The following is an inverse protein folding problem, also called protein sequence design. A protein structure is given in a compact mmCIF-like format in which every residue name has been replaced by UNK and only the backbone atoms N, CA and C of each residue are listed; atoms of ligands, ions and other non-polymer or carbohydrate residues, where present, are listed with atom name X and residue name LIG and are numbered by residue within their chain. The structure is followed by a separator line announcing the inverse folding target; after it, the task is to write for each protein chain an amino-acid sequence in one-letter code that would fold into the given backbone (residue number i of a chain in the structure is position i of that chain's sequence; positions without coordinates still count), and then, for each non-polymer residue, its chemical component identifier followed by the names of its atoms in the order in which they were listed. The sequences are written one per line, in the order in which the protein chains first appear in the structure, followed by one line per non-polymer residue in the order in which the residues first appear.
data_IF_463031574080
#
_entry.id   IF_463031574080
#
_cell.length_a   1.000
_cell.length_b   1.000
_cell.length_c   1.000
_cell.angle_alpha   90.00
_cell.angle_beta   90.00
_cell.angle_gamma   90.00
#
_symmetry.space_group_name_H-M   'P 1'
#
loop_
_entity.id
_entity.type
_entity.pdbx_description
1 polymer ?
#
# COMPACT_ATOMS: atom_id res chain seq x y z
N UNK A 1 -40.94 -29.45 46.73
CA UNK A 1 -42.39 -28.52 45.66
C UNK A 1 -42.17 -27.53 46.10
N UNK A 2 -40.67 -26.63 45.57
CA UNK A 2 -40.96 -26.63 44.36
C UNK A 2 -41.18 -25.16 43.73
N UNK A 3 -40.23 -24.34 42.59
CA UNK A 3 -38.99 -24.02 42.31
C UNK A 3 -38.21 -23.13 42.36
N UNK A 4 -36.51 -23.03 42.36
CA UNK A 4 -35.89 -22.40 42.03
C UNK A 4 -35.41 -21.70 40.50
N UNK A 5 -36.11 -20.80 40.54
CA UNK A 5 -35.94 -19.82 39.47
C UNK A 5 -34.58 -20.07 38.72
N UNK A 6 -34.07 -20.87 37.98
CA UNK A 6 -32.44 -20.84 37.32
C UNK A 6 -32.50 -19.48 36.07
N UNK A 7 -31.60 -19.02 36.69
CA UNK A 7 -31.11 -17.67 35.87
C UNK A 7 -30.26 -18.16 34.83
N UNK A 8 -30.95 -18.65 34.04
CA UNK A 8 -29.85 -19.22 32.53
C UNK A 8 -29.13 -17.88 31.36
N UNK A 9 -28.13 -17.61 31.96
CA UNK A 9 -27.17 -16.51 31.32
C UNK A 9 -27.32 -17.18 30.02
N UNK A 10 -28.06 -16.15 29.16
CA UNK A 10 -28.03 -16.50 27.71
C UNK A 10 -27.03 -15.74 27.57
N UNK A 11 -25.69 -16.48 26.83
CA UNK A 11 -24.67 -15.99 26.65
C UNK A 11 -25.10 -15.63 25.15
N UNK A 12 -25.18 -14.55 25.04
CA UNK A 12 -25.01 -13.14 23.88
C UNK A 12 -24.05 -13.79 22.84
N UNK A 13 -24.74 -14.40 21.99
CA UNK A 13 -23.82 -14.35 20.45
C UNK A 13 -23.26 -13.44 20.14
N UNK A 14 -22.11 -12.90 20.11
CA UNK A 14 -22.22 -11.54 19.61
C UNK A 14 -22.37 -11.59 18.25
N UNK A 15 -23.21 -10.73 17.43
CA UNK A 15 -23.13 -11.03 15.80
C UNK A 15 -21.92 -11.16 15.26
N UNK A 16 -21.61 -12.07 14.28
CA UNK A 16 -20.75 -11.94 12.88
C UNK A 16 -20.48 -11.26 12.34
N UNK A 17 -21.26 -10.61 12.21
CA UNK A 17 -20.86 -9.34 11.49
C UNK A 17 -19.74 -8.05 12.04
N UNK A 18 -19.81 -7.90 13.35
CA UNK A 18 -18.80 -7.58 14.38
C UNK A 18 -17.50 -8.46 14.75
N UNK A 19 -17.34 -9.64 14.48
CA UNK A 19 -16.21 -9.92 14.60
C UNK A 19 -15.33 -10.03 13.23
N UNK A 20 -15.97 -9.75 11.94
CA UNK A 20 -15.79 -9.42 10.67
C UNK A 20 -14.81 -7.73 10.79
N UNK A 21 -15.53 -7.39 10.83
CA UNK A 21 -14.96 -5.75 11.07
C UNK A 21 -13.76 -5.44 12.07
N UNK A 22 -13.78 -6.37 12.99
CA UNK A 22 -12.37 -6.88 13.83
C UNK A 22 -11.33 -6.74 12.91
N UNK A 23 -11.21 -7.45 12.09
CA UNK A 23 -10.26 -8.34 11.27
C UNK A 23 -9.75 -7.25 9.77
N UNK A 24 -10.47 -6.66 9.38
CA UNK A 24 -10.24 -6.03 8.15
C UNK A 24 -10.57 -4.58 8.31
N UNK A 25 -9.03 -3.59 7.85
CA UNK A 25 -8.62 -2.36 8.08
C UNK A 25 -9.86 -2.00 7.03
N UNK A 26 -10.39 -0.57 7.35
CA UNK A 26 -11.22 0.41 6.91
C UNK A 26 -10.49 1.05 5.53
N UNK A 27 -8.85 0.72 5.52
CA UNK A 27 -8.60 1.65 3.99
C UNK A 27 -8.42 0.71 2.59
N UNK A 28 -9.45 1.20 2.19
CA UNK A 28 -9.87 0.71 0.74
C UNK A 28 -8.58 1.46 -0.30
N UNK A 29 -8.06 2.57 0.47
CA UNK A 29 -7.17 3.06 -0.86
C UNK A 29 -5.80 2.60 -1.08
N UNK A 30 -5.50 1.76 -0.10
CA UNK A 30 -4.34 1.35 0.39
C UNK A 30 -3.99 0.40 -0.73
N UNK A 31 -4.93 -0.81 -1.13
CA UNK A 31 -5.03 -1.97 -1.73
C UNK A 31 -3.88 -1.91 -3.38
N UNK A 32 -4.60 -0.12 -3.67
CA UNK A 32 -4.25 -0.57 -4.76
C UNK A 32 -2.45 -0.22 -4.89
N UNK A 33 -2.02 0.34 -3.72
CA UNK A 33 -0.55 0.59 -3.68
C UNK A 33 0.12 -0.52 -3.46
N UNK A 34 -0.58 -1.57 -2.53
CA UNK A 34 -0.48 -3.12 -2.26
C UNK A 34 -0.37 -3.71 -3.18
N UNK A 35 -0.93 -3.69 -4.18
CA UNK A 35 -1.03 -4.77 -5.37
C UNK A 35 -0.10 -4.47 -6.71
N UNK A 36 -0.08 -3.34 -7.38
CA UNK A 36 0.34 -2.58 -8.82
C UNK A 36 1.92 -2.73 -8.18
N UNK A 37 2.97 -2.81 -7.14
CA UNK A 37 4.22 -2.79 -7.37
C UNK A 37 4.15 -4.15 -8.17
N UNK A 38 3.80 -4.96 -6.67
CA UNK A 38 3.82 -6.53 -6.54
C UNK A 38 3.50 -7.01 -8.33
N UNK A 39 2.48 -6.58 -9.27
CA UNK A 39 1.80 -6.99 -10.30
C UNK A 39 2.74 -6.52 -11.35
N UNK A 40 3.32 -5.05 -10.87
CA UNK A 40 4.12 -4.56 -11.82
C UNK A 40 5.74 -5.25 -12.14
N UNK A 41 5.75 -5.65 -11.01
CA UNK A 41 7.28 -6.99 -11.01
C UNK A 41 6.84 -8.34 -11.89
N UNK A 42 5.72 -8.70 -11.13
CA UNK A 42 5.62 -10.21 -11.98
C UNK A 42 4.89 -9.77 -13.64
N UNK A 43 4.63 -8.76 -14.14
CA UNK A 43 4.26 -8.35 -15.58
C UNK A 43 5.92 -8.49 -16.26
N UNK A 44 6.68 -7.88 -15.31
CA UNK A 44 8.06 -7.31 -16.07
C UNK A 44 8.90 -8.25 -16.17
N UNK A 45 9.05 -8.72 -14.42
CA UNK A 45 10.22 -10.15 -14.72
C UNK A 45 9.65 -11.31 -14.48
N UNK A 46 8.28 -11.72 -14.89
CA UNK A 46 7.11 -13.11 -14.98
C UNK A 46 7.39 -13.83 -13.64
N UNK A 47 6.16 -15.20 -13.88
CA UNK A 47 5.85 -15.28 -12.67
C UNK A 47 6.32 -17.05 -12.49
N UNK A 48 6.96 -16.84 -11.05
CA UNK A 48 7.88 -17.65 -10.91
C UNK A 48 6.85 -18.08 -9.11
N UNK A 49 7.09 -19.59 -9.29
CA UNK A 49 6.36 -19.93 -7.86
C UNK A 49 6.52 -19.17 -6.84
N UNK A 50 7.66 -18.97 -6.40
CA UNK A 50 7.76 -18.01 -4.40
C UNK A 50 7.04 -16.84 -5.11
N UNK A 51 6.29 -16.11 -5.67
CA UNK A 51 5.45 -15.46 -6.03
C UNK A 51 3.95 -15.55 -5.06
N UNK A 52 3.60 -16.22 -5.06
CA UNK A 52 2.26 -17.45 -4.57
C UNK A 52 2.67 -17.03 -2.61
N UNK A 53 3.04 -17.67 -2.27
CA UNK A 53 3.95 -16.72 -0.79
C UNK A 53 4.05 -15.78 -0.47
N UNK A 54 4.98 -15.52 -1.69
CA UNK A 54 4.90 -13.75 -1.10
C UNK A 54 4.30 -12.84 -1.32
N UNK A 55 2.99 -13.48 -2.14
CA UNK A 55 1.36 -12.75 -1.99
C UNK A 55 1.11 -13.01 -0.88
N UNK A 56 0.99 -13.89 -0.40
CA UNK A 56 0.13 -14.05 0.71
C UNK A 56 0.93 -13.30 2.16
N UNK A 57 2.33 -13.51 2.42
CA UNK A 57 3.28 -13.05 2.99
C UNK A 57 3.22 -11.09 3.30
N UNK A 58 2.75 -11.08 1.48
CA UNK A 58 2.53 -9.66 1.59
C UNK A 58 1.17 -9.28 1.61
N UNK A 59 -0.11 -9.58 1.54
CA UNK A 59 -1.19 -9.46 1.79
C UNK A 59 -1.08 -9.44 3.78
N UNK A 60 -0.87 -10.83 4.17
CA UNK A 60 -0.41 -11.18 5.42
C UNK A 60 -0.11 -9.87 6.41
N UNK A 61 0.98 -9.31 5.63
CA UNK A 61 2.29 -8.52 6.32
C UNK A 61 1.75 -7.06 6.49
N UNK A 62 0.52 -6.77 5.34
CA UNK A 62 0.09 -5.49 5.40
C UNK A 62 -0.94 -5.47 6.91
N UNK A 63 -1.43 -6.70 6.71
CA UNK A 63 -2.72 -6.73 7.45
C UNK A 63 -1.99 -6.74 9.05
N UNK A 64 -1.13 -7.13 9.39
CA UNK A 64 -0.29 -7.19 10.46
C UNK A 64 0.39 -6.06 10.58
N UNK A 65 0.73 -5.25 9.76
CA UNK A 65 1.76 -3.93 10.00
C UNK A 65 0.52 -2.84 10.61
N UNK A 66 -0.59 -2.99 9.87
CA UNK A 66 -1.99 -2.34 10.47
C UNK A 66 -2.26 -2.51 12.31
N UNK A 67 -1.96 -3.82 12.20
CA UNK A 67 -2.46 -4.09 13.77
C UNK A 67 -1.29 -3.30 14.90
N UNK A 68 0.06 -3.86 14.42
CA UNK A 68 1.13 -3.60 15.05
C UNK A 68 1.23 -1.85 15.08
N UNK A 69 0.68 -0.93 13.85
CA UNK A 69 0.83 0.45 14.18
C UNK A 69 -0.72 0.81 15.57
N UNK A 70 -2.03 0.25 15.22
CA UNK A 70 -2.72 0.46 16.09
C UNK A 70 -2.81 -0.02 17.80
N UNK A 71 -1.69 -1.07 18.10
CA UNK A 71 -0.95 -1.46 19.05
C UNK A 71 0.16 -0.19 19.92
N UNK A 72 0.49 0.40 18.65
CA UNK A 72 1.62 0.79 19.23
C UNK A 72 1.13 2.72 20.00
N UNK A 73 0.29 2.55 18.69
CA UNK A 73 -0.93 4.11 18.78
C UNK A 73 -1.47 4.35 19.77
N UNK A 74 -2.45 3.02 20.23
CA UNK A 74 -2.83 2.86 21.81
C UNK A 74 -2.04 2.40 22.89
N UNK A 75 -0.91 2.13 22.92
CA UNK A 75 -0.20 1.59 23.69
C UNK A 75 -0.83 0.23 24.82
N UNK A 76 -2.17 -0.31 23.93
CA UNK A 76 -2.78 -1.07 24.46
C UNK A 76 -2.30 -3.18 23.40
N UNK A 77 -1.24 -3.52 23.88
CA UNK A 77 -1.03 -4.67 22.59
C UNK A 77 -1.78 -5.70 23.08
N UNK A 78 -2.37 -5.34 24.29
CA UNK A 78 -2.80 -6.34 24.78
C UNK A 78 -4.40 -6.56 23.51
N UNK A 79 -4.73 -5.13 23.29
CA UNK A 79 -6.39 -5.42 22.77
C UNK A 79 -6.71 -6.22 21.26
N UNK A 80 -4.80 -5.96 20.87
CA UNK A 80 -4.72 -6.76 19.60
C UNK A 80 -3.81 -8.44 19.26
N UNK A 81 -3.72 -8.45 20.54
CA UNK A 81 -3.09 -9.81 20.44
C UNK A 81 -3.49 -10.95 19.88
N UNK A 82 -4.81 -10.98 18.91
CA UNK A 82 -5.21 -12.37 18.40
C UNK A 82 -4.97 -11.65 17.09
N UNK A 83 -5.10 -10.42 16.72
CA UNK A 83 -4.86 -10.38 15.36
C UNK A 83 -3.36 -10.59 15.18
N UNK A 84 -2.23 -9.81 15.48
CA UNK A 84 -0.98 -10.09 15.67
C UNK A 84 -0.95 -11.41 15.67
N UNK A 85 -1.30 -12.57 16.28
CA UNK A 85 -1.13 -13.77 16.09
C UNK A 85 -1.48 -14.24 14.97
N UNK A 86 -2.72 -13.97 14.54
CA UNK A 86 -3.45 -14.77 13.51
C UNK A 86 -2.51 -14.17 12.00
N UNK A 87 -2.22 -12.95 12.08
CA UNK A 87 -1.62 -12.22 10.70
C UNK A 87 0.29 -12.89 10.67
N UNK A 88 0.46 -12.74 12.20
CA UNK A 88 1.85 -13.29 12.54
C UNK A 88 2.02 -15.04 12.02
N UNK A 89 1.11 -15.65 12.56
CA UNK A 89 1.32 -17.29 12.05
C UNK A 89 0.95 -17.63 10.28
N UNK A 90 -0.03 -16.52 10.01
CA UNK A 90 -0.01 -16.58 8.13
C UNK A 90 1.38 -16.12 7.40
N UNK A 91 1.42 -15.07 8.12
CA UNK A 91 3.05 -14.31 7.60
C UNK A 91 4.24 -14.92 7.61
N UNK A 92 4.48 -15.43 8.32
CA UNK A 92 5.85 -15.75 8.76
C UNK A 92 6.45 -16.76 8.40
N UNK A 93 5.26 -18.31 8.19
CA UNK A 93 5.56 -18.87 7.56
C UNK A 93 6.03 -19.12 5.63
N UNK A 94 5.15 -18.14 5.26
CA UNK A 94 5.02 -17.83 3.72
C UNK A 94 6.52 -17.28 3.54
N UNK A 95 6.53 -16.18 4.36
CA UNK A 95 7.70 -15.50 4.03
C UNK A 95 8.62 -16.65 4.16
N UNK A 96 9.12 -17.07 5.30
CA UNK A 96 9.95 -18.62 5.20
C UNK A 96 10.27 -19.20 4.65
N UNK A 97 8.87 -19.92 3.83
CA UNK A 97 8.98 -20.48 2.74
C UNK A 97 9.48 -19.83 1.37
N UNK A 98 9.29 -18.30 1.31
CA UNK A 98 10.12 -17.57 0.15
C UNK A 98 11.08 -17.33 0.44
N UNK A 99 12.00 -17.08 1.45
CA UNK A 99 13.32 -16.85 2.20
C UNK A 99 14.37 -18.26 1.49
N UNK A 100 13.42 -19.24 1.92
CA UNK A 100 14.39 -20.77 1.87
C UNK A 100 14.28 -21.00 -0.14
N UNK A 101 13.48 -20.05 -0.47
CA UNK A 101 13.60 -20.76 -1.85
C UNK A 101 14.38 -20.05 -2.69
N UNK A 102 14.17 -18.35 -2.17
CA UNK A 102 15.14 -16.98 -3.03
C UNK A 102 15.28 -16.38 -2.07
N UNK A 103 16.72 -16.85 -1.48
CA UNK A 103 17.64 -16.16 -0.30
C UNK A 103 17.79 -14.88 -0.21
N UNK A 104 18.06 -14.30 -1.94
CA UNK A 104 18.57 -13.03 -2.19
C UNK A 104 17.40 -12.24 -1.91
N UNK A 105 16.09 -12.09 -1.59
CA UNK A 105 14.78 -11.50 -1.18
C UNK A 105 15.56 -11.13 0.17
N UNK A 106 16.49 -11.31 1.23
CA UNK A 106 17.20 -11.01 2.28
C UNK A 106 17.54 -9.77 2.25
N UNK A 107 17.99 -9.21 1.14
CA UNK A 107 19.08 -7.84 0.59
C UNK A 107 18.32 -6.43 0.80
N UNK A 108 16.71 -6.79 0.74
CA UNK A 108 15.92 -6.12 1.10
C UNK A 108 15.45 -5.79 2.53
N UNK A 109 15.36 -6.49 3.37
CA UNK A 109 15.42 -6.57 4.79
C UNK A 109 15.97 -5.44 5.92
N UNK A 110 16.51 -5.09 5.47
CA UNK A 110 17.30 -3.60 6.11
C UNK A 110 16.33 -2.43 6.08
N UNK A 111 16.19 -2.68 4.34
CA UNK A 111 15.55 -1.49 3.92
C UNK A 111 13.99 -1.35 4.38
N UNK A 112 13.34 -2.77 4.16
CA UNK A 112 12.06 -2.53 4.79
C UNK A 112 11.81 -2.34 6.64
N UNK A 113 12.69 -2.74 7.28
CA UNK A 113 13.23 -2.61 8.50
C UNK A 113 12.92 -1.35 9.06
N UNK A 114 13.70 -0.29 7.83
CA UNK A 114 13.92 1.13 8.44
C UNK A 114 13.01 1.80 7.68
N UNK A 115 11.78 1.69 6.58
CA UNK A 115 11.04 2.21 6.20
C UNK A 115 9.93 1.82 7.33
N UNK A 116 9.65 0.35 7.45
CA UNK A 116 8.54 -0.08 9.04
C UNK A 116 8.79 0.78 10.70
N UNK A 117 10.11 0.82 10.77
CA UNK A 117 10.61 1.36 11.44
C UNK A 117 9.97 3.31 11.61
N UNK A 118 10.31 3.77 10.68
CA UNK A 118 9.92 5.46 10.19
C UNK A 118 7.91 5.22 10.26
N UNK A 119 7.50 4.51 9.69
CA UNK A 119 6.13 4.21 9.96
C UNK A 119 5.72 3.69 11.23
N UNK A 120 6.12 3.15 12.25
CA UNK A 120 5.77 2.82 13.40
C UNK A 120 6.14 3.81 14.13
N UNK A 121 7.38 4.71 13.94
CA UNK A 121 7.14 5.66 14.45
C UNK A 121 6.59 7.27 14.62
N UNK A 122 6.11 7.20 13.15
CA UNK A 122 4.43 8.19 12.95
C UNK A 122 3.60 7.71 13.46
N UNK A 123 3.41 6.39 13.60
CA UNK A 123 2.21 5.39 14.61
C UNK A 123 1.98 5.69 16.33
N UNK A 124 3.46 5.66 16.54
CA UNK A 124 3.49 6.12 18.14
C UNK A 124 3.43 7.21 18.63
N UNK A 125 3.84 8.47 17.63
CA UNK A 125 3.38 10.02 17.67
C UNK A 125 1.73 10.38 17.15
N UNK A 126 1.29 9.51 16.83
CA UNK A 126 -0.19 9.34 15.72
C UNK A 126 -0.66 10.41 15.27
N UNK A 127 0.84 10.33 14.32
CA UNK A 127 1.13 11.30 12.91
C UNK A 127 1.30 10.68 12.02
N UNK A 128 0.53 9.26 11.78
CA UNK A 128 -0.09 8.57 11.40
C UNK A 128 -0.36 9.23 9.06
N UNK A 129 -0.60 10.82 9.34
CA UNK A 129 -1.42 11.64 8.29
C UNK A 129 -0.60 12.23 7.69
N UNK A 130 1.20 12.31 8.64
CA UNK A 130 1.95 13.02 7.58
C UNK A 130 2.88 12.59 6.20
N UNK A 131 3.42 13.49 5.62
CA UNK A 131 3.74 13.47 4.46
C UNK A 131 4.69 12.57 4.49
N UNK A 132 5.77 12.63 5.56
CA UNK A 132 6.77 11.64 5.08
C UNK A 132 6.54 9.99 5.54
N UNK A 133 5.43 10.30 6.52
CA UNK A 133 4.80 8.24 6.43
C UNK A 133 4.07 8.09 5.34
N UNK A 134 3.28 8.87 4.72
CA UNK A 134 3.05 8.21 3.57
C UNK A 134 4.21 8.22 2.45
N UNK A 135 5.61 8.81 2.12
CA UNK A 135 6.18 8.78 1.25
C UNK A 135 6.73 7.21 1.97
N UNK A 136 7.48 7.20 3.17
CA UNK A 136 8.28 5.75 3.49
C UNK A 136 6.82 4.57 3.05
N UNK A 137 5.83 4.90 3.65
CA UNK A 137 4.52 3.60 3.27
C UNK A 137 4.47 3.40 1.36
N UNK A 138 5.01 4.69 0.44
CA UNK A 138 5.30 4.68 -1.04
C UNK A 138 6.24 3.63 -1.12
N UNK A 139 7.91 4.01 -0.42
CA UNK A 139 9.41 3.35 -0.48
C UNK A 139 8.80 1.99 -0.59
N UNK A 140 8.06 1.87 0.56
CA UNK A 140 7.96 0.35 1.04
C UNK A 140 7.21 -0.57 -0.17
N UNK A 141 5.84 -0.06 -0.35
CA UNK A 141 5.51 -1.33 -1.54
C UNK A 141 6.04 -1.05 -2.82
N UNK A 142 6.84 0.47 -3.34
CA UNK A 142 7.83 0.21 -4.24
C UNK A 142 8.70 -1.17 -4.65
N UNK A 143 9.17 -0.95 -2.99
CA UNK A 143 10.19 -1.91 -3.24
C UNK A 143 9.80 -3.40 -3.40
N UNK A 144 8.66 -3.21 -3.64
CA UNK A 144 8.33 -5.11 -3.85
C UNK A 144 8.79 -5.26 -5.33
N UNK A 145 8.43 -4.62 -6.33
CA UNK A 145 9.09 -4.63 -7.55
C UNK A 145 9.96 -5.32 -7.72
N UNK A 146 11.29 -5.07 -6.89
CA UNK A 146 12.68 -5.45 -6.86
C UNK A 146 12.82 -7.22 -6.42
N UNK A 147 12.10 -6.76 -5.41
CA UNK A 147 11.79 -8.21 -4.81
C UNK A 147 11.03 -9.36 -5.54
N UNK A 148 10.42 -8.99 -6.04
CA UNK A 148 9.55 -9.87 -7.42
C UNK A 148 10.81 -10.01 -8.41
N UNK A 149 11.17 -9.31 -8.73
CA UNK A 149 12.24 -9.34 -10.01
C UNK A 149 13.46 -10.28 -9.37
N UNK A 150 13.37 -10.34 -7.59
CA UNK A 150 15.08 -11.34 -7.55
C UNK A 150 14.33 -12.78 -6.97
N UNK A 151 13.08 -12.87 -7.06
CA UNK A 151 12.48 -14.48 -6.69
C UNK A 151 12.18 -14.51 -8.37
N UNK A 152 12.19 -13.89 -9.22
CA UNK A 152 12.12 -14.23 -10.66
C UNK A 152 13.72 -15.00 -11.20
N UNK A 153 14.45 -14.60 -10.60
CA UNK A 153 15.81 -14.63 -10.89
C UNK A 153 16.21 -13.41 -11.86
N UNK A 154 15.22 -12.58 -11.96
CA UNK A 154 15.80 -11.11 -13.00
C UNK A 154 16.63 -9.90 -12.33
N UNK A 155 17.16 -9.38 -13.22
CA UNK A 155 18.37 -8.55 -12.68
C UNK A 155 17.57 -7.03 -12.40
N UNK A 156 17.82 -6.59 -11.76
CA UNK A 156 17.62 -5.13 -11.03
C UNK A 156 16.97 -4.09 -12.26
N UNK A 157 17.97 -4.40 -12.65
CA UNK A 157 17.94 -3.05 -14.26
C UNK A 157 16.64 -3.51 -15.08
N UNK A 158 16.74 -4.95 -15.03
CA UNK A 158 14.79 -4.49 -15.74
C UNK A 158 13.56 -4.22 -15.26
N UNK A 159 13.94 -4.48 -14.07
CA UNK A 159 12.80 -3.44 -13.16
C UNK A 159 12.92 -2.10 -13.22
N UNK A 160 14.10 -1.90 -13.06
CA UNK A 160 14.11 -0.18 -12.94
C UNK A 160 13.18 0.86 -13.25
N UNK A 161 12.43 0.38 -15.00
CA UNK A 161 11.26 1.32 -15.44
C UNK A 161 10.00 1.39 -14.73
N UNK A 162 9.95 0.04 -14.73
CA UNK A 162 8.21 -0.21 -13.34
C UNK A 162 8.55 0.52 -12.21
N UNK A 163 9.79 -0.02 -11.53
CA UNK A 163 9.85 0.91 -10.08
C UNK A 163 9.82 2.48 -10.04
N UNK A 164 10.20 2.97 -10.76
CA UNK A 164 10.48 4.44 -11.08
C UNK A 164 8.95 4.80 -12.19
N UNK A 165 8.18 4.26 -12.65
CA UNK A 165 7.07 4.70 -12.90
C UNK A 165 6.32 4.50 -11.44
N UNK A 166 5.81 3.20 -10.95
CA UNK A 166 5.33 3.10 -9.49
C UNK A 166 5.72 4.23 -8.46
N UNK A 167 7.09 3.99 -8.21
CA UNK A 167 7.57 5.56 -7.40
C UNK A 167 6.78 7.00 -8.15
N UNK A 168 6.96 7.08 -8.77
CA UNK A 168 6.35 8.25 -9.56
C UNK A 168 4.86 8.49 -9.46
N UNK A 169 3.95 7.72 -9.81
CA UNK A 169 3.11 7.49 -10.30
C UNK A 169 2.19 7.73 -8.20
N UNK A 170 2.88 7.01 -7.68
CA UNK A 170 2.86 6.87 -6.09
C UNK A 170 2.62 7.71 -4.80
N UNK A 171 4.39 8.31 -5.46
CA UNK A 171 4.43 9.50 -4.69
C UNK A 171 3.91 11.13 -4.95
N UNK A 172 3.08 11.05 -6.73
CA UNK A 172 2.46 11.79 -6.72
C UNK A 172 1.19 11.69 -6.42
N UNK A 173 0.58 10.65 -6.60
CA UNK A 173 -0.85 10.59 -5.70
C UNK A 173 -1.27 11.26 -3.99
N UNK A 174 0.18 11.16 -3.56
CA UNK A 174 0.10 11.36 -2.27
C UNK A 174 -0.49 13.26 -2.02
N UNK A 175 0.69 13.83 -2.45
CA UNK A 175 0.00 15.54 -2.33
C UNK A 175 -1.32 15.90 -3.36
N UNK A 176 -1.45 15.35 -4.32
CA UNK A 176 -2.66 15.12 -5.16
C UNK A 176 -3.90 15.06 -4.24
N UNK A 177 -3.90 13.74 -3.81
CA UNK A 177 -5.19 13.35 -2.82
C UNK A 177 -5.39 14.64 -1.87
N UNK A 178 -4.25 14.43 -1.08
CA UNK A 178 -4.39 15.73 -0.32
C UNK A 178 -4.81 17.20 -0.62
N UNK A 179 -4.75 17.55 -1.68
CA UNK A 179 -5.41 18.90 -2.19
C UNK A 179 -6.70 18.46 -2.84
N UNK A 180 -7.22 17.25 -2.89
CA UNK A 180 -8.50 16.94 -2.87
C UNK A 180 -8.87 17.21 -1.87
N UNK A 181 -8.86 16.52 -0.49
CA UNK A 181 -9.52 16.12 0.40
C UNK A 181 -9.21 17.43 1.48
N UNK A 182 -7.92 17.48 1.88
CA UNK A 182 -7.83 17.87 3.31
C UNK A 182 -7.18 19.23 2.97
N UNK A 183 -6.25 19.68 1.93
CA UNK A 183 -5.59 20.50 1.34
C UNK A 183 -6.31 21.60 0.32
N UNK A 184 -7.42 20.92 0.84
CA UNK A 184 -8.34 21.47 -0.57
C UNK A 184 -8.55 23.08 -0.54
N UNK A 185 -8.46 23.76 -1.72
CA UNK A 185 -8.40 25.62 -1.86
C UNK A 185 -6.97 25.85 -1.45
N UNK A 186 -5.86 25.13 -0.65
CA UNK A 186 -4.63 25.51 -0.23
C UNK A 186 -3.61 25.73 -1.50
N UNK A 187 -3.42 26.96 -2.10
CA UNK A 187 -3.06 27.31 -3.42
C UNK A 187 -1.11 26.45 -3.12
N UNK A 188 -0.98 27.15 -2.44
CA UNK A 188 0.36 26.21 -1.90
C UNK A 188 1.04 25.25 -2.08
N UNK A 189 -0.12 23.89 -1.62
CA UNK A 189 -0.13 22.88 -1.64
C UNK A 189 -0.61 22.10 -2.90
N UNK A 190 -1.45 23.03 -3.58
CA UNK A 190 -1.62 22.68 -5.29
C UNK A 190 -0.31 22.93 -6.05
N UNK A 191 0.38 24.51 -6.12
CA UNK A 191 1.75 24.77 -6.64
C UNK A 191 2.62 23.39 -6.71
N UNK A 192 2.65 22.79 -5.19
CA UNK A 192 3.64 22.06 -5.23
C UNK A 192 2.91 20.38 -5.75
N UNK A 193 2.29 20.17 -5.67
CA UNK A 193 1.14 18.49 -6.50
C UNK A 193 2.07 19.18 -7.64
N UNK A 194 1.54 20.18 -8.39
CA UNK A 194 1.74 20.41 -9.95
C UNK A 194 3.01 20.15 -10.50
N UNK A 195 3.69 21.04 -9.40
CA UNK A 195 5.29 20.71 -9.93
C UNK A 195 5.75 19.41 -9.86
N UNK A 196 5.69 18.98 -8.63
CA UNK A 196 5.82 17.41 -8.77
C UNK A 196 5.04 16.60 -10.24
N UNK A 197 3.78 16.83 -10.52
CA UNK A 197 3.44 16.01 -11.35
C UNK A 197 4.44 16.32 -12.94
N UNK A 198 4.56 17.46 -12.90
CA UNK A 198 5.71 18.13 -14.28
C UNK A 198 6.87 17.33 -14.42
N UNK A 199 7.87 17.62 -13.27
CA UNK A 199 8.76 16.64 -13.30
C UNK A 199 8.35 15.17 -13.16
N UNK A 200 7.66 14.39 -12.50
CA UNK A 200 7.28 12.94 -12.87
C UNK A 200 6.55 13.20 -14.82
N UNK A 201 6.02 13.80 -15.41
CA UNK A 201 5.79 13.95 -16.30
C UNK A 201 7.14 13.95 -17.65
N UNK A 202 7.98 15.19 -17.28
CA UNK A 202 9.23 15.03 -17.83
C UNK A 202 9.93 13.88 -17.62
N UNK A 203 9.92 13.15 -16.79
CA UNK A 203 10.96 11.74 -16.36
C UNK A 203 9.72 10.74 -17.15
N UNK A 204 8.68 10.71 -16.74
CA UNK A 204 8.25 9.70 -17.84
C UNK A 204 7.64 9.67 -19.17
N UNK A 205 8.63 10.82 -19.53
CA UNK A 205 8.14 11.27 -21.36
C UNK A 205 9.50 10.69 -21.63
N UNK A 206 10.70 10.75 -20.89
CA UNK A 206 12.23 10.40 -21.23
C UNK A 206 11.74 8.93 -21.34
N UNK A 207 11.41 8.31 -20.16
CA UNK A 207 11.69 6.67 -20.33
C UNK A 207 10.93 6.16 -21.80
N UNK A 208 9.47 6.52 -21.73
CA UNK A 208 8.73 5.84 -22.84
C UNK A 208 7.67 6.99 -22.92
N UNK A 209 7.26 6.88 -24.41
CA UNK A 209 6.39 7.87 -24.93
C UNK A 209 4.94 7.59 -24.54
N UNK A 210 4.62 5.76 -24.22
CA UNK A 210 3.52 5.88 -23.33
C UNK A 210 2.99 6.23 -21.88
N UNK A 211 4.28 5.99 -21.51
CA UNK A 211 4.22 6.84 -20.03
C UNK A 211 4.38 7.82 -19.86
N UNK A 212 5.01 8.83 -20.84
CA UNK A 212 4.77 10.22 -21.43
C UNK A 212 3.22 10.65 -21.25
N UNK A 213 2.55 10.10 -22.26
CA UNK A 213 1.07 9.96 -22.61
C UNK A 213 0.22 9.90 -20.92
N UNK A 214 0.64 8.66 -20.35
CA UNK A 214 -0.14 8.56 -19.25
C UNK A 214 -0.02 9.60 -17.95
N UNK A 215 1.39 9.78 -18.22
CA UNK A 215 1.95 11.05 -16.36
C UNK A 215 1.54 12.43 -17.26
N UNK A 216 1.10 12.64 -18.35
CA UNK A 216 0.36 14.00 -19.11
C UNK A 216 -0.77 14.02 -18.64
N UNK A 217 -1.23 12.89 -18.58
CA UNK A 217 -2.98 12.31 -17.71
C UNK A 217 -2.63 13.02 -16.60
N UNK A 218 -1.84 12.22 -15.50
CA UNK A 218 -2.00 12.47 -14.60
C UNK A 218 -1.14 13.95 -13.80
N UNK A 219 -0.85 14.93 -14.88
CA UNK A 219 -0.44 16.18 -14.86
C UNK A 219 -1.58 17.10 -14.97
N UNK A 220 -2.61 17.01 -15.84
CA UNK A 220 -3.53 17.35 -16.48
C UNK A 220 -4.60 17.19 -15.55
N UNK A 221 -4.84 16.07 -14.77
CA UNK A 221 -5.87 15.86 -13.45
C UNK A 221 -5.09 16.62 -12.53
N UNK A 222 -4.04 16.33 -11.96
CA UNK A 222 -3.37 17.33 -10.69
C UNK A 222 -3.57 18.62 -10.99
N UNK A 223 -3.60 19.22 -11.97
CA UNK A 223 -3.86 20.36 -12.00
C UNK A 223 -5.35 20.90 -12.50
N UNK A 224 -6.65 20.17 -13.01
CA UNK A 224 -7.80 20.54 -13.09
C UNK A 224 -9.00 19.70 -12.07
N UNK A 225 -8.85 18.87 -11.30
CA UNK A 225 -9.77 18.21 -10.39
C UNK A 225 -9.44 18.76 -9.21
N UNK A 226 -8.42 19.33 -8.68
CA UNK A 226 -8.46 20.16 -6.85
C UNK A 226 -9.92 20.95 -7.02
N UNK A 227 -9.80 21.52 -8.26
CA UNK A 227 -11.36 22.53 -8.04
C UNK A 227 -12.96 22.14 -8.56
N UNK A 228 -12.71 20.75 -8.91
CA UNK A 228 -14.14 20.29 -9.14
C UNK A 228 -14.69 19.82 -7.80
N UNK A 229 -14.48 20.09 -6.46
CA UNK A 229 -14.84 19.56 -5.65
C UNK A 229 -15.66 17.72 -5.36
N UNK A 230 -14.97 17.11 -6.18
CA UNK A 230 -15.24 15.62 -6.47
C UNK A 230 -14.71 14.79 -4.91
N UNK A 231 -16.40 13.95 -4.74
CA UNK A 231 -16.14 13.51 -3.38
C UNK A 231 -15.18 12.35 -3.36
N UNK A 232 -14.36 11.61 -1.75
CA UNK A 232 -13.78 10.75 -1.82
C UNK A 232 -13.89 9.30 -2.47
N UNK A 233 -14.89 9.18 -3.18
CA UNK A 233 -15.53 7.91 -3.49
C UNK A 233 -15.10 7.94 -4.76
N UNK A 234 -16.00 9.08 -5.47
CA UNK A 234 -15.19 9.20 -7.07
C UNK A 234 -13.73 9.42 -7.24
N UNK A 235 -13.01 10.22 -6.30
CA UNK A 235 -11.18 9.91 -5.86
C UNK A 235 -10.65 8.88 -5.93
N UNK A 236 -10.96 7.89 -5.14
CA UNK A 236 -10.82 6.45 -4.88
C UNK A 236 -11.23 5.90 -6.04
N UNK A 237 -12.54 5.75 -7.01
CA UNK A 237 -12.34 4.68 -8.36
C UNK A 237 -11.51 5.78 -9.08
N UNK A 238 -11.19 7.19 -9.10
CA UNK A 238 -10.31 7.55 -10.32
C UNK A 238 -8.87 6.69 -10.06
N UNK A 239 -8.46 6.82 -8.45
CA UNK A 239 -7.27 6.01 -8.60
C UNK A 239 -7.15 4.77 -8.92
N UNK A 240 -8.34 3.98 -8.68
CA UNK A 240 -7.90 2.38 -9.41
C UNK A 240 -7.73 1.88 -10.72
N UNK A 241 -8.62 3.53 -11.36
CA UNK A 241 -8.62 3.43 -13.02
C UNK A 241 -6.99 3.67 -13.37
N UNK A 242 -6.43 5.03 -12.89
CA UNK A 242 -5.31 5.47 -13.14
C UNK A 242 -4.19 4.20 -12.75
N UNK A 243 -4.88 3.45 -11.67
CA UNK A 243 -3.90 2.29 -11.10
C UNK A 243 -3.98 1.32 -12.44
N UNK A 244 -4.54 0.74 -12.74
CA UNK A 244 -4.68 -0.26 -13.99
C UNK A 244 -4.05 0.48 -14.93
N UNK A 245 -4.21 1.76 -15.91
CA UNK A 245 -3.69 2.66 -16.70
C UNK A 245 -2.27 2.39 -16.49
N UNK A 246 -2.00 2.24 -15.17
CA UNK A 246 -0.33 2.11 -15.30
C UNK A 246 0.38 0.74 -15.30
N UNK A 247 -0.48 -0.36 -14.45
CA UNK A 247 0.02 -1.53 -15.19
C UNK A 247 -0.44 -1.98 -16.34
N UNK A 248 -1.32 -1.50 -17.14
CA UNK A 248 -1.08 -1.83 -18.63
C UNK A 248 0.04 -0.58 -19.53
N UNK A 249 0.23 0.26 -18.97
CA UNK A 249 1.80 0.84 -19.78
C UNK A 249 2.46 0.57 -19.36
N UNK A 250 3.10 -0.47 -18.04
CA UNK A 250 4.41 -0.91 -17.66
C UNK A 250 4.13 -2.07 -18.54
N UNK A 251 3.18 -2.75 -19.22
CA UNK A 251 3.11 -3.97 -19.69
C UNK A 251 3.03 -3.83 -21.37
N UNK A 252 3.19 -2.49 -21.75
CA UNK A 252 3.61 -2.10 -22.77
C UNK A 252 4.75 -1.69 -23.17
N UNK A 253 5.65 -1.70 -22.38
CA UNK A 253 6.90 -0.82 -22.13
C UNK A 253 7.89 -2.31 -22.43
#
# INVERSE_FOLDING_TARGET
MDDAATVTGRAERRPAGRRRRRFVPPQHGAWAMLAVPYLAGLVTAGFRWPALPLLGAWIGGYLLSYFVFQALKSRRPRRYRDQLLVYGLISVPLLLVVVIAAPGVLWYAPAYAVLFAINAWYAWRRRERDLGNDLASVAESCLMVFVVATIADTPPSAVLVPFLLCAAYFIGTVPYVKTMIRERGNAAYHRWSIAYHVVAFAAAAYLSPWAGVLFAWFLARAALLPRRGLTPKQIGITEIVNSVLLLTCIALI
#
